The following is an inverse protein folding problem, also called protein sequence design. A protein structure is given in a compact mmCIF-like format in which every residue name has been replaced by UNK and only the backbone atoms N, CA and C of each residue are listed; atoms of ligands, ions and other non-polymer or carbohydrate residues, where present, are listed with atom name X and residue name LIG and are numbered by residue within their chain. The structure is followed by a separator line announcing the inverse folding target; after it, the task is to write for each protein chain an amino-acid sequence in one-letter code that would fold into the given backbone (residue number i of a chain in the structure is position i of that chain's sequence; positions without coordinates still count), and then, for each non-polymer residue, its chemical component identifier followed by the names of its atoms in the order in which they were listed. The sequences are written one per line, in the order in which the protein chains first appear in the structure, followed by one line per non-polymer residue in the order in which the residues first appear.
data_IF_706333487253
#
_entry.id   IF_706333487253
#
_cell.length_a   1.000
_cell.length_b   1.000
_cell.length_c   1.000
_cell.angle_alpha   90.00
_cell.angle_beta   90.00
_cell.angle_gamma   90.00
#
_symmetry.space_group_name_H-M   'P 1'
#
loop_
_entity.id
_entity.type
_entity.pdbx_description
1 polymer ?
#
# COMPACT_ATOMS: atom_id res chain seq x y z
N UNK A 1 36.10 27.66 20.33
CA UNK A 1 35.69 27.19 18.93
C UNK A 1 34.14 27.03 19.16
N UNK A 2 33.59 27.59 18.48
CA UNK A 2 31.39 27.49 18.76
C UNK A 2 30.94 26.21 17.87
N UNK A 3 30.45 25.07 18.88
CA UNK A 3 29.99 23.63 18.87
C UNK A 3 28.81 23.76 17.89
N UNK A 4 28.44 25.30 17.36
CA UNK A 4 27.60 25.53 16.43
C UNK A 4 27.88 25.09 15.12
N UNK A 5 29.45 25.83 14.92
CA UNK A 5 29.62 25.48 14.08
C UNK A 5 29.51 23.94 12.69
N UNK A 6 29.22 23.07 14.20
CA UNK A 6 29.62 21.34 13.59
C UNK A 6 28.30 21.23 13.48
N UNK A 7 27.41 21.59 14.37
CA UNK A 7 25.91 20.92 15.00
C UNK A 7 24.63 21.38 13.58
N UNK A 8 24.78 22.40 12.94
CA UNK A 8 24.30 22.78 12.04
C UNK A 8 24.83 22.48 10.95
N UNK A 9 25.73 21.85 10.38
CA UNK A 9 25.58 21.05 8.80
C UNK A 9 25.57 19.56 9.21
N UNK A 10 25.68 18.96 10.86
CA UNK A 10 25.36 17.65 10.79
C UNK A 10 23.84 17.52 11.46
N UNK A 11 22.88 18.60 11.17
CA UNK A 11 21.71 18.39 11.39
C UNK A 11 20.98 18.68 10.47
N UNK A 12 21.59 19.63 9.34
CA UNK A 12 20.90 19.51 7.85
C UNK A 12 21.24 18.18 6.99
N UNK A 13 22.61 17.61 7.07
CA UNK A 13 22.94 15.82 6.69
C UNK A 13 21.82 15.19 7.21
N UNK A 14 21.34 15.24 8.42
CA UNK A 14 20.54 13.80 8.91
C UNK A 14 18.94 14.87 8.77
N UNK A 15 18.40 15.80 8.33
CA UNK A 15 17.31 16.14 8.16
C UNK A 15 17.24 16.02 6.85
N UNK A 16 18.09 16.18 5.99
CA UNK A 16 18.22 15.72 4.29
C UNK A 16 18.36 14.36 4.02
N UNK A 17 19.32 13.52 4.98
CA UNK A 17 19.17 12.10 4.72
C UNK A 17 17.71 11.10 4.57
N UNK A 18 16.99 12.10 5.99
CA UNK A 18 15.79 11.56 6.36
C UNK A 18 14.74 11.94 5.39
N UNK A 19 14.84 12.94 5.35
CA UNK A 19 14.06 13.71 4.01
C UNK A 19 14.00 12.37 2.45
N UNK A 20 15.57 12.44 1.97
CA UNK A 20 15.81 11.31 0.88
C UNK A 20 15.20 10.41 1.39
N UNK A 21 15.04 9.43 2.11
CA UNK A 21 15.17 8.42 2.37
C UNK A 21 13.41 8.40 2.62
N UNK A 22 12.53 9.13 3.47
CA UNK A 22 10.84 9.63 2.88
C UNK A 22 10.68 9.37 1.78
N UNK A 23 11.22 9.83 0.75
CA UNK A 23 10.75 9.97 -0.42
C UNK A 23 11.25 9.15 -1.59
N UNK A 24 12.32 8.32 -0.65
CA UNK A 24 12.52 7.18 -1.01
C UNK A 24 11.55 5.82 -1.19
N UNK A 25 11.11 5.79 0.00
CA UNK A 25 10.07 5.08 0.92
C UNK A 25 8.44 5.23 -0.26
N UNK A 26 8.44 6.71 -0.41
CA UNK A 26 7.18 6.73 -0.98
C UNK A 26 6.84 6.57 -2.84
N UNK A 27 8.44 6.27 -3.20
CA UNK A 27 8.42 5.84 -3.82
C UNK A 27 8.54 3.98 -4.54
N UNK A 28 8.22 3.55 -3.91
CA UNK A 28 8.17 2.34 -4.02
C UNK A 28 6.67 1.92 -3.92
N UNK A 29 5.77 1.78 -5.27
CA UNK A 29 4.33 1.65 -5.98
C UNK A 29 3.43 0.94 -5.54
N UNK A 30 3.96 0.37 -4.49
CA UNK A 30 2.93 -0.15 -3.23
C UNK A 30 1.34 0.31 -3.20
N UNK A 31 1.28 0.65 -3.08
CA UNK A 31 -0.07 1.43 -3.86
C UNK A 31 -1.39 0.89 -4.90
N UNK A 32 -0.66 0.31 -5.72
CA UNK A 32 -0.91 -0.30 -7.05
C UNK A 32 -1.33 -1.37 -6.70
N UNK A 33 -1.02 -1.98 -5.65
CA UNK A 33 -1.44 -3.59 -5.46
C UNK A 33 -2.26 -3.69 -4.75
N UNK A 34 -2.24 -2.74 -3.59
CA UNK A 34 -3.49 -2.60 -3.10
C UNK A 34 -4.92 -2.42 -3.60
N UNK A 35 -4.79 -1.52 -4.42
CA UNK A 35 -6.13 -1.15 -5.03
C UNK A 35 -6.42 -2.14 -5.68
N UNK A 36 -5.74 -2.92 -6.61
CA UNK A 36 -5.83 -4.59 -7.04
C UNK A 36 -6.24 -5.48 -6.19
N UNK A 37 -6.12 -5.74 -4.86
CA UNK A 37 -6.10 -6.18 -3.69
C UNK A 37 -7.76 -6.14 -3.11
N UNK A 38 -8.01 -5.00 -3.27
CA UNK A 38 -9.37 -4.45 -3.00
C UNK A 38 -10.44 -5.17 -4.04
N UNK A 39 -9.83 -5.07 -5.15
CA UNK A 39 -10.97 -5.35 -6.38
C UNK A 39 -11.26 -6.68 -5.99
N UNK A 40 -10.22 -7.35 -6.11
CA UNK A 40 -10.20 -8.82 -5.72
C UNK A 40 -11.19 -9.55 -4.81
N UNK A 41 -11.28 -8.67 -3.24
CA UNK A 41 -12.21 -9.00 -2.51
C UNK A 41 -13.61 -9.01 -2.57
N UNK A 42 -14.02 -7.93 -3.11
CA UNK A 42 -15.67 -7.59 -3.23
C UNK A 42 -15.80 -8.72 -4.94
N UNK A 43 -14.97 -8.77 -5.86
CA UNK A 43 -15.62 -9.83 -6.99
C UNK A 43 -16.06 -11.22 -6.46
N UNK A 44 -14.87 -11.22 -5.51
CA UNK A 44 -14.82 -13.21 -5.23
C UNK A 44 -15.89 -12.91 -4.31
N UNK A 45 -16.85 -12.43 -3.27
CA UNK A 45 -17.41 -12.18 -2.90
C UNK A 45 -19.51 -12.42 -3.56
N UNK A 46 -19.40 -11.65 -4.50
CA UNK A 46 -20.25 -11.60 -5.91
C UNK A 46 -20.57 -12.87 -6.68
N UNK A 47 -19.28 -13.61 -6.85
CA UNK A 47 -19.36 -14.83 -7.79
C UNK A 47 -19.61 -15.93 -6.71
N UNK A 48 -19.30 -15.71 -5.54
CA UNK A 48 -19.40 -16.98 -4.42
C UNK A 48 -21.24 -16.76 -4.24
N UNK A 49 -21.79 -16.00 -4.41
CA UNK A 49 -23.43 -15.50 -4.50
C UNK A 49 -24.19 -16.34 -5.92
N UNK A 50 -23.58 -15.62 -6.93
CA UNK A 50 -24.37 -16.12 -8.28
C UNK A 50 -23.91 -17.84 -8.61
N UNK A 51 -22.61 -18.57 -7.73
CA UNK A 51 -22.57 -20.02 -8.00
C UNK A 51 -23.95 -20.93 -7.15
N UNK A 52 -23.70 -19.85 -5.93
CA UNK A 52 -25.03 -21.28 -4.77
C UNK A 52 -26.49 -21.05 -5.23
N UNK A 53 -26.36 -19.78 -6.09
CA UNK A 53 -28.13 -19.84 -6.69
C UNK A 53 -28.50 -20.25 -7.74
N UNK A 54 -27.22 -20.66 -8.72
CA UNK A 54 -27.22 -21.14 -9.75
C UNK A 54 -27.30 -22.85 -9.83
N UNK A 55 -26.68 -22.96 -8.84
CA UNK A 55 -26.57 -25.19 -8.82
C UNK A 55 -27.85 -25.69 -8.02
N UNK A 56 -28.74 -24.76 -7.32
CA UNK A 56 -29.98 -25.09 -6.74
C UNK A 56 -31.37 -25.41 -7.27
N UNK A 57 -31.22 -24.57 -8.78
CA UNK A 57 -31.96 -24.53 -9.57
C UNK A 57 -31.85 -25.54 -10.62
N UNK A 58 -30.71 -26.32 -10.70
CA UNK A 58 -30.71 -27.33 -11.92
C UNK A 58 -30.92 -28.58 -11.05
N UNK A 59 -30.77 -28.77 -9.85
CA UNK A 59 -30.24 -30.84 -9.08
C UNK A 59 -32.15 -30.83 -8.75
N UNK A 60 -33.05 -29.60 -8.66
CA UNK A 60 -34.25 -30.21 -8.45
C UNK A 60 -35.40 -30.45 -9.37
N UNK A 61 -34.92 -31.39 -10.49
CA UNK A 61 -35.83 -31.85 -11.48
C UNK A 61 -35.83 -33.11 -11.50
#
# INVERSE_FOLDING_TARGET
MNILAFLIPVALLLGGAGLALFFWAMRDGQFEDLEGAANRILIDEEVEREGSDGVEKETGR
#
